data_IF_938040042146
#
_entry.id   IF_938040042146
#
_cell.length_a   1.000
_cell.length_b   1.000
_cell.length_c   1.000
_cell.angle_alpha   90.00
_cell.angle_beta   90.00
_cell.angle_gamma   90.00
#
_symmetry.space_group_name_H-M   'P 1'
#
loop_
_entity.id
_entity.type
_entity.pdbx_description
1 polymer ?
#
# COMPACT_ATOMS: atom_id res chain seq x y z
N UNK A 1 16.79 -13.72 26.47
CA UNK A 1 16.77 -15.02 25.72
C UNK A 1 17.01 -14.72 24.35
N UNK A 2 17.70 -15.20 23.40
CA UNK A 2 17.48 -15.26 22.01
C UNK A 2 16.00 -15.76 21.82
N UNK A 3 15.39 -15.16 20.78
CA UNK A 3 13.57 -15.83 19.79
C UNK A 3 14.46 -17.40 19.70
N UNK A 4 14.05 -17.91 19.63
CA UNK A 4 14.04 -19.36 18.52
C UNK A 4 13.53 -18.94 17.50
N UNK A 5 13.98 -19.82 16.42
CA UNK A 5 14.01 -19.44 15.41
C UNK A 5 12.40 -19.72 14.46
N UNK A 6 11.26 -18.81 14.40
CA UNK A 6 9.98 -19.02 14.11
C UNK A 6 9.93 -20.39 13.23
N UNK A 7 9.43 -21.80 13.27
CA UNK A 7 9.16 -22.59 12.30
C UNK A 7 8.82 -21.60 11.12
N UNK A 8 9.08 -21.41 10.19
CA UNK A 8 8.19 -21.47 8.58
C UNK A 8 7.19 -21.92 8.41
N UNK A 9 5.78 -21.28 8.10
CA UNK A 9 4.92 -22.04 7.58
C UNK A 9 5.35 -23.48 6.67
N UNK A 10 4.50 -24.78 6.83
CA UNK A 10 4.82 -25.39 5.60
C UNK A 10 4.50 -24.77 4.17
N UNK A 11 5.23 -25.48 3.54
CA UNK A 11 5.40 -24.83 2.01
C UNK A 11 3.96 -25.15 1.42
N UNK A 12 3.21 -26.49 1.92
CA UNK A 12 1.72 -26.93 1.01
C UNK A 12 0.74 -25.89 2.11
N UNK A 13 0.94 -25.13 2.86
CA UNK A 13 -0.01 -24.40 3.38
C UNK A 13 -0.97 -23.82 2.78
N UNK A 14 -2.01 -23.53 2.76
CA UNK A 14 -2.95 -22.72 1.40
C UNK A 14 -2.89 -21.36 1.92
N UNK A 15 -2.70 -20.56 0.89
CA UNK A 15 -3.28 -19.07 0.72
C UNK A 15 -4.18 -18.72 1.66
N UNK A 16 -3.93 -17.33 2.64
CA UNK A 16 -4.91 -17.08 3.14
C UNK A 16 -4.88 -15.35 2.86
N UNK A 17 -6.53 -14.86 3.54
CA UNK A 17 -6.73 -13.64 2.99
C UNK A 17 -7.14 -13.17 3.89
N UNK A 18 -6.73 -12.20 4.97
CA UNK A 18 -7.18 -11.28 5.38
C UNK A 18 -8.21 -10.17 4.78
N UNK A 19 -9.28 -10.04 5.41
CA UNK A 19 -10.10 -9.06 5.34
C UNK A 19 -10.54 -7.66 6.51
N UNK A 20 -10.65 -6.93 6.12
CA UNK A 20 -10.59 -5.54 7.17
C UNK A 20 -12.07 -5.06 6.73
N UNK A 21 -12.89 -5.41 7.75
CA UNK A 21 -13.90 -4.16 7.38
C UNK A 21 -13.87 -3.14 8.28
N UNK A 22 -13.06 -1.56 8.22
CA UNK A 22 -12.40 -0.89 8.90
C UNK A 22 -13.84 -0.29 9.48
N UNK A 23 -14.78 0.20 8.80
CA UNK A 23 -15.88 0.70 9.36
C UNK A 23 -16.71 0.01 10.30
N UNK A 24 -17.05 -1.55 10.38
CA UNK A 24 -17.69 -2.30 10.91
C UNK A 24 -16.33 -2.79 11.77
N UNK A 25 -15.27 -1.94 12.38
CA UNK A 25 -14.12 -3.01 13.37
C UNK A 25 -14.00 -4.26 13.35
N UNK A 26 -13.87 -5.10 12.04
CA UNK A 26 -13.53 -6.48 12.24
C UNK A 26 -12.49 -6.86 11.46
N UNK A 27 -11.49 -7.95 11.48
CA UNK A 27 -10.84 -8.38 10.37
C UNK A 27 -11.12 -9.68 10.96
N UNK A 28 -11.10 -10.40 9.56
CA UNK A 28 -10.93 -11.56 9.51
C UNK A 28 -10.04 -12.35 8.76
N UNK A 29 -9.50 -13.60 9.19
CA UNK A 29 -8.71 -14.50 8.12
C UNK A 29 -9.21 -15.78 8.18
N UNK A 30 -9.06 -15.74 6.50
CA UNK A 30 -9.59 -16.71 5.60
C UNK A 30 -8.87 -17.93 4.86
N UNK A 31 -8.91 -19.05 4.84
CA UNK A 31 -8.62 -19.41 4.64
C UNK A 31 -8.53 -20.05 3.04
N UNK A 32 -7.81 -20.17 1.87
CA UNK A 32 -8.64 -19.86 0.47
C UNK A 32 -8.10 -21.37 -0.11
N UNK A 33 -9.15 -21.96 -1.06
CA UNK A 33 -10.19 -21.37 -1.97
C UNK A 33 -11.39 -21.54 -0.92
N UNK A 34 -11.41 -22.31 0.11
CA UNK A 34 -12.97 -22.53 0.88
C UNK A 34 -13.82 -22.13 1.71
N UNK A 35 -12.53 -20.60 1.89
CA UNK A 35 -13.24 -19.17 2.81
C UNK A 35 -13.06 -19.61 4.54
N UNK A 36 -12.56 -21.15 4.89
CA UNK A 36 -12.52 -21.31 6.02
C UNK A 36 -12.18 -20.46 7.13
N UNK A 37 -12.80 -19.96 8.07
CA UNK A 37 -12.67 -18.51 9.23
C UNK A 37 -11.50 -19.34 9.88
N UNK A 38 -10.65 -19.14 10.10
CA UNK A 38 -9.28 -19.49 10.86
C UNK A 38 -9.52 -18.14 12.07
N UNK A 39 -9.73 -16.88 12.48
CA UNK A 39 -9.81 -16.18 13.45
C UNK A 39 -10.49 -14.83 12.66
N UNK A 40 -10.83 -14.39 13.63
CA UNK A 40 -11.32 -13.16 14.12
C UNK A 40 -10.57 -12.07 14.94
N UNK A 41 -10.56 -10.71 14.64
CA UNK A 41 -10.28 -9.83 15.38
C UNK A 41 -11.46 -9.08 15.61
N UNK A 42 -12.07 -8.32 16.41
CA UNK A 42 -13.12 -7.65 16.63
C UNK A 42 -13.16 -6.19 17.27
N UNK A 43 -13.59 -5.34 17.14
CA UNK A 43 -13.20 -3.97 17.73
C UNK A 43 -11.68 -3.58 17.08
N UNK A 44 -11.13 -4.00 16.12
CA UNK A 44 -9.77 -3.03 15.72
C UNK A 44 -10.69 -2.63 14.42
N UNK A 45 -10.10 -0.91 14.08
CA UNK A 45 -10.97 0.05 13.22
C UNK A 45 -9.15 -0.18 12.54
N UNK A 46 -8.79 -0.66 11.56
CA UNK A 46 -7.51 -0.44 10.56
C UNK A 46 -7.46 0.95 9.90
N UNK A 47 -6.44 1.71 9.87
CA UNK A 47 -6.31 2.85 9.00
C UNK A 47 -6.64 2.84 8.16
N UNK A 48 -7.56 3.42 7.22
CA UNK A 48 -7.75 3.34 6.21
C UNK A 48 -6.76 3.42 5.38
N UNK A 49 -6.55 4.82 5.61
CA UNK A 49 -4.49 5.03 4.30
C UNK A 49 -3.56 4.49 4.70
N UNK A 50 -3.22 4.00 5.84
CA UNK A 50 -2.14 3.05 5.76
C UNK A 50 -2.28 1.42 5.60
N UNK A 51 -3.52 1.10 5.47
CA UNK A 51 -4.01 -0.20 5.15
C UNK A 51 -3.14 -1.28 5.61
N UNK A 52 -2.82 -2.21 4.91
CA UNK A 52 -1.71 -3.66 5.92
C UNK A 52 -0.86 -3.53 4.99
N UNK A 53 0.16 -3.83 5.66
CA UNK A 53 1.81 -3.61 5.46
C UNK A 53 2.45 -5.43 5.63
N UNK A 54 2.48 -5.70 4.50
CA UNK A 54 3.42 -6.89 4.10
C UNK A 54 4.76 -6.87 5.03
N UNK A 55 4.99 -7.62 6.04
CA UNK A 55 6.34 -7.68 6.30
C UNK A 55 7.35 -9.25 5.91
N UNK A 56 8.44 -9.53 6.17
CA UNK A 56 9.30 -10.38 6.05
C UNK A 56 8.56 -11.90 6.86
N UNK A 57 8.96 -13.04 6.69
CA UNK A 57 7.97 -14.39 7.00
C UNK A 57 7.21 -14.38 7.50
N UNK A 58 6.08 -13.99 6.30
CA UNK A 58 4.80 -14.22 6.00
C UNK A 58 3.75 -13.22 6.97
N UNK A 59 4.17 -12.50 8.07
CA UNK A 59 3.82 -11.40 8.71
C UNK A 59 2.89 -10.40 7.97
N UNK A 60 1.77 -9.65 8.61
CA UNK A 60 1.61 -8.38 8.17
C UNK A 60 1.54 -7.57 9.10
N UNK A 61 1.40 -6.40 9.27
CA UNK A 61 0.96 -5.39 10.03
C UNK A 61 -0.05 -4.26 9.28
N UNK A 62 -1.13 -3.81 10.55
CA UNK A 62 -1.47 -2.43 10.71
C UNK A 62 -1.80 -1.80 11.85
N UNK A 63 -2.09 -0.47 11.59
CA UNK A 63 -2.45 0.25 12.66
C UNK A 63 -4.10 0.21 13.13
N UNK A 64 -4.29 0.42 14.24
CA UNK A 64 -5.63 0.04 14.88
C UNK A 64 -5.55 1.54 15.27
N UNK A 65 -6.54 2.33 14.47
CA UNK A 65 -6.66 3.75 14.82
C UNK A 65 -7.61 3.82 16.23
N UNK A 66 -8.51 2.99 16.53
CA UNK A 66 -9.20 3.44 17.86
C UNK A 66 -8.33 2.66 18.84
N UNK A 67 -7.46 1.86 19.34
CA UNK A 67 -6.99 1.45 20.47
C UNK A 67 -5.55 2.30 20.13
N UNK A 68 -4.59 2.86 18.93
CA UNK A 68 -3.61 3.76 18.89
C UNK A 68 -2.41 2.34 19.22
N UNK A 69 -2.75 1.41 18.12
CA UNK A 69 -1.81 0.65 18.16
C UNK A 69 -1.26 0.10 16.88
N UNK A 70 0.33 -0.18 16.98
CA UNK A 70 0.48 -0.96 15.82
C UNK A 70 0.14 -2.18 16.10
N UNK A 71 -0.19 -3.25 14.70
CA UNK A 71 -0.69 -4.67 15.20
C UNK A 71 0.32 -5.35 14.23
N UNK A 72 1.21 -6.41 14.50
CA UNK A 72 1.75 -7.55 14.24
C UNK A 72 1.30 -8.67 13.65
N UNK A 73 0.97 -9.26 13.00
CA UNK A 73 -0.25 -10.39 12.85
C UNK A 73 1.32 -11.48 11.94
N UNK A 74 0.75 -12.68 12.58
CA UNK A 74 1.22 -14.15 11.76
C UNK A 74 -0.30 -14.61 11.31
N UNK A 75 -0.60 -14.51 10.36
CA UNK A 75 -1.64 -15.07 9.69
C UNK A 75 -1.84 -16.73 9.91
N UNK A 76 -0.65 -17.29 9.76
CA UNK A 76 -0.36 -18.84 10.17
C UNK A 76 -0.24 -19.03 11.64
N UNK A 77 0.11 -18.61 12.48
CA UNK A 77 -0.12 -18.75 13.71
C UNK A 77 -1.03 -19.65 14.15
N UNK A 78 -3.03 -19.08 13.82
CA UNK A 78 -3.90 -19.99 14.53
C UNK A 78 -3.76 -21.19 13.49
N UNK A 79 -3.62 -22.06 14.38
CA UNK A 79 -4.03 -23.41 14.19
C UNK A 79 -2.51 -24.22 14.48
N UNK A 80 -1.46 -23.58 14.39
CA UNK A 80 -0.04 -24.09 14.94
C UNK A 80 0.11 -23.52 16.44
N UNK A 81 -1.36 -23.22 16.92
CA UNK A 81 -0.92 -23.06 18.63
C UNK A 81 -0.05 -22.33 19.39
N UNK A 82 -0.32 -21.20 17.89
CA UNK A 82 0.38 -19.48 17.78
C UNK A 82 -0.57 -18.49 17.97
N UNK A 83 -0.76 -17.54 18.33
CA UNK A 83 -2.22 -16.16 18.43
C UNK A 83 -2.21 -15.54 17.09
N UNK A 84 -2.80 -15.07 16.81
CA UNK A 84 -2.87 -14.78 15.20
C UNK A 84 -1.93 -12.81 15.31
N UNK A 85 -2.06 -12.77 16.95
CA UNK A 85 -1.31 -11.29 16.85
C UNK A 85 -0.17 -11.47 18.09
N UNK A 86 0.88 -11.34 17.11
CA UNK A 86 2.35 -11.65 17.70
C UNK A 86 3.06 -10.12 18.68
N UNK A 87 1.98 -9.48 18.09
CA UNK A 87 3.09 -8.00 18.96
C UNK A 87 2.01 -6.56 19.05
N UNK A 88 1.85 -6.04 19.65
CA UNK A 88 0.77 -4.95 19.87
C UNK A 88 2.31 -3.76 20.51
N UNK A 89 2.23 -2.64 20.02
CA UNK A 89 2.87 -1.49 19.94
C UNK A 89 2.52 0.46 20.04
N UNK A 90 2.27 0.63 21.14
CA UNK A 90 1.60 1.93 21.10
C UNK A 90 1.97 2.87 20.02
N UNK A 91 1.11 3.56 18.61
CA UNK A 91 1.77 4.18 18.06
C UNK A 91 0.77 6.12 18.34
N UNK A 92 1.19 6.91 17.42
CA UNK A 92 0.32 8.15 17.13
C UNK A 92 -0.96 8.27 16.08
N UNK A 93 -2.05 8.26 16.70
CA UNK A 93 -2.85 8.08 15.68
C UNK A 93 -3.88 9.00 15.51
N UNK A 94 -4.75 9.53 14.52
CA UNK A 94 -5.12 8.77 13.35
C UNK A 94 -4.12 8.30 12.47
N UNK A 95 -3.38 7.48 11.99
CA UNK A 95 -2.52 6.83 10.95
C UNK A 95 -3.16 7.11 9.64
N UNK A 96 -1.89 8.01 9.11
CA UNK A 96 -1.99 8.32 7.28
C UNK A 96 -0.99 7.31 6.51
N UNK A 97 0.19 6.75 7.14
CA UNK A 97 0.90 5.71 6.31
C UNK A 97 1.59 5.07 7.04
N UNK A 98 1.78 4.21 6.70
CA UNK A 98 2.90 2.69 7.39
C UNK A 98 3.62 2.54 6.29
N UNK A 99 5.20 2.23 7.11
CA UNK A 99 6.24 1.53 6.25
C UNK A 99 7.10 1.04 6.97
N UNK A 100 8.19 0.20 6.54
CA UNK A 100 9.12 -0.82 7.21
C UNK A 100 10.21 -0.83 6.06
N UNK A 101 11.19 -1.17 7.09
CA UNK A 101 12.48 -1.60 6.00
C UNK A 101 12.21 -2.94 5.40
N UNK A 102 13.21 -2.91 4.42
CA UNK A 102 13.45 -4.53 3.79
C UNK A 102 13.16 -5.72 4.70
N UNK A 103 13.91 -5.17 5.47
CA UNK A 103 14.53 -6.47 7.13
C UNK A 103 13.14 -6.42 7.48
N UNK A 104 12.21 -5.60 7.56
CA UNK A 104 11.15 -5.57 8.82
C UNK A 104 11.49 -5.41 10.26
N UNK A 105 12.48 -5.02 10.24
CA UNK A 105 12.57 -4.57 11.77
C UNK A 105 12.23 -3.21 11.98
N UNK A 106 12.47 -2.33 11.32
CA UNK A 106 12.17 -0.58 11.64
C UNK A 106 11.25 -0.33 10.71
N UNK A 107 10.15 0.18 11.59
CA UNK A 107 9.13 0.50 10.46
C UNK A 107 8.78 2.24 11.08
N UNK A 108 8.18 3.03 10.42
CA UNK A 108 7.63 4.12 10.38
C UNK A 108 6.05 4.51 10.59
N UNK A 109 5.23 5.04 10.98
CA UNK A 109 3.81 5.53 11.31
C UNK A 109 3.49 6.57 11.57
N UNK A 110 3.15 7.28 10.47
CA UNK A 110 2.98 8.93 10.27
C UNK A 110 1.64 9.11 10.87
N UNK A 111 0.84 10.25 11.32
CA UNK A 111 -0.28 11.00 11.41
C UNK A 111 -0.20 12.01 10.48
N UNK A 112 -1.76 12.33 9.19
CA UNK A 112 -1.55 13.91 8.59
C UNK A 112 -2.68 14.22 8.72
N UNK A 113 -3.48 14.41 7.50
CA UNK A 113 -4.70 15.07 7.06
C UNK A 113 -5.14 15.68 8.15
N UNK A 114 -4.70 17.15 8.39
CA UNK A 114 -5.29 18.06 9.36
C UNK A 114 -4.43 19.29 9.13
N UNK A 115 -4.76 20.54 10.29
CA UNK A 115 -4.13 21.53 10.08
C UNK A 115 -3.10 21.59 11.22
N UNK A 116 -1.82 21.99 10.75
CA UNK A 116 -0.29 22.48 11.75
C UNK A 116 -0.89 22.19 12.74
N UNK A 117 -1.54 23.72 13.28
CA UNK A 117 -2.17 23.42 14.77
C UNK A 117 -2.65 22.38 15.35
N UNK A 118 -3.59 21.69 15.14
CA UNK A 118 -3.96 20.13 15.75
C UNK A 118 -2.77 19.24 15.97
N UNK A 119 -3.02 18.83 17.60
CA UNK A 119 -2.19 17.93 18.26
C UNK A 119 -1.86 17.21 17.63
N UNK A 120 -2.96 16.13 16.72
CA UNK A 120 -2.70 14.59 16.80
C UNK A 120 -1.64 14.90 15.28
N UNK A 121 -1.92 16.33 14.69
CA UNK A 121 -0.78 16.26 12.90
C UNK A 121 0.54 16.33 13.38
N UNK A 122 1.31 15.84 12.30
CA UNK A 122 2.80 16.25 12.30
C UNK A 122 3.21 15.23 13.14
N UNK A 123 2.83 14.20 13.38
CA UNK A 123 3.54 12.98 14.54
C UNK A 123 4.02 12.26 13.54
N UNK A 124 4.92 11.91 14.06
CA UNK A 124 5.79 10.15 13.65
C UNK A 124 6.12 9.41 14.40
N UNK A 125 5.46 8.15 14.10
CA UNK A 125 6.39 7.40 15.36
C UNK A 125 7.41 6.30 14.63
N UNK A 126 8.36 6.24 15.39
CA UNK A 126 9.42 5.29 15.01
C UNK A 126 9.27 4.25 16.04
N UNK A 127 9.28 2.67 14.99
CA UNK A 127 9.27 1.37 15.66
C UNK A 127 10.45 1.00 15.42
N UNK A 128 11.18 -0.14 16.64
CA UNK A 128 12.07 -0.90 16.25
C UNK A 128 11.49 -2.46 17.06
N UNK A 129 10.98 -3.81 15.89
CA UNK A 129 10.32 -4.69 16.35
C UNK A 129 11.26 -5.57 17.07
N UNK A 130 12.62 -5.27 17.37
CA UNK A 130 13.40 -6.16 18.37
C UNK A 130 13.80 -5.09 19.55
N UNK A 131 13.26 -3.96 20.01
CA UNK A 131 13.33 -3.03 21.18
C UNK A 131 11.91 -3.53 22.00
N UNK A 132 12.62 -3.63 23.42
CA UNK A 132 11.61 -4.23 24.06
C UNK A 132 10.81 -3.13 24.64
N UNK A 133 10.91 -1.68 24.28
CA UNK A 133 9.72 -0.40 24.77
C UNK A 133 9.56 -0.16 22.89
N UNK A 134 9.83 -0.49 22.42
CA UNK A 134 9.54 -1.33 20.76
C UNK A 134 9.07 0.32 19.53
N UNK A 135 8.47 1.72 20.35
CA UNK A 135 8.52 2.50 19.60
C UNK A 135 8.44 4.18 20.36
N UNK A 136 8.50 4.90 19.71
CA UNK A 136 8.73 6.50 19.87
C UNK A 136 8.04 7.23 19.18
N UNK A 137 7.09 8.27 19.49
CA UNK A 137 6.54 9.25 18.98
C UNK A 137 7.39 10.44 19.13
N UNK A 138 7.28 11.58 18.07
CA UNK A 138 8.50 12.77 17.76
C UNK A 138 6.96 13.14 16.92
N UNK A 139 7.06 14.60 17.42
CA UNK A 139 6.69 16.14 15.98
C UNK A 139 7.72 16.03 15.44
N UNK A 140 7.23 15.74 13.89
CA UNK A 140 8.11 16.51 12.90
C UNK A 140 7.17 17.57 12.33
N UNK A 141 8.58 18.82 12.01
CA UNK A 141 7.40 20.22 11.39
C UNK A 141 6.08 19.40 10.61
N UNK A 142 5.11 19.97 10.89
CA UNK A 142 3.71 19.67 9.99
C UNK A 142 3.85 20.35 8.98
N UNK A 143 3.50 19.69 7.88
CA UNK A 143 2.45 20.38 6.87
C UNK A 143 1.23 20.00 6.30
N UNK A 144 0.77 20.93 5.57
CA UNK A 144 -0.79 20.47 4.81
C UNK A 144 -0.54 19.17 4.18
N UNK A 145 -1.68 18.55 4.23
CA UNK A 145 -1.92 17.39 3.51
C UNK A 145 -1.57 16.21 3.89
N UNK A 146 -0.97 15.14 2.81
CA UNK A 146 -0.71 13.58 3.36
C UNK A 146 0.82 13.53 3.05
N UNK A 147 1.25 13.12 4.42
CA UNK A 147 2.55 12.88 4.69
C UNK A 147 3.37 11.70 4.29
N UNK A 148 3.96 11.37 3.42
CA UNK A 148 4.11 9.83 2.76
C UNK A 148 5.06 9.37 3.63
N UNK A 149 5.84 7.70 4.02
CA UNK A 149 6.53 7.33 4.99
C UNK A 149 7.23 6.29 4.06
N UNK A 150 8.46 6.44 3.97
CA UNK A 150 9.27 5.43 3.24
C UNK A 150 10.75 4.99 4.86
N UNK A 151 10.85 3.67 4.49
CA UNK A 151 12.01 3.06 5.76
C UNK A 151 13.30 2.77 4.84
N UNK A 152 14.39 3.25 4.95
CA UNK A 152 15.67 2.80 4.21
C UNK A 152 16.36 2.12 5.37
N UNK A 153 16.33 0.76 4.77
CA UNK A 153 17.16 -0.34 5.52
C UNK A 153 18.72 -0.30 5.70
N UNK A 154 19.89 -0.96 6.66
CA UNK A 154 20.72 -1.23 6.06
C UNK A 154 21.28 -0.58 7.74
N UNK A 155 22.62 -0.26 8.13
CA UNK A 155 23.35 -0.22 8.91
C UNK A 155 22.93 1.41 9.86
N UNK A 156 22.56 2.00 9.03
CA UNK A 156 22.20 3.58 9.43
C UNK A 156 20.68 3.68 9.11
N UNK A 157 19.72 2.99 9.39
CA UNK A 157 18.01 2.81 8.94
C UNK A 157 17.59 4.43 9.01
N UNK A 158 16.94 5.18 7.65
CA UNK A 158 16.97 6.37 7.36
C UNK A 158 14.91 6.06 7.43
N UNK A 159 14.19 6.90 7.91
CA UNK A 159 12.82 7.29 7.85
C UNK A 159 12.91 8.57 7.08
N UNK A 160 12.45 8.71 5.65
CA UNK A 160 11.77 9.76 4.55
C UNK A 160 10.76 9.92 4.75
N UNK A 161 10.58 11.35 5.06
CA UNK A 161 8.60 11.80 4.68
C UNK A 161 9.02 12.45 3.81
N UNK A 162 7.42 12.28 2.91
CA UNK A 162 7.18 13.67 1.81
C UNK A 162 6.48 13.95 2.43
N UNK A 163 6.48 15.26 2.45
CA UNK A 163 4.97 16.37 2.32
C UNK A 163 4.88 17.04 0.87
N UNK A 164 3.39 17.28 1.20
CA UNK A 164 3.11 18.13 0.06
C UNK A 164 2.70 19.88 -0.08
N UNK A 165 3.51 19.98 0.92
CA UNK A 165 2.55 21.90 1.01
C UNK A 165 3.73 22.47 1.76
N UNK A 166 4.89 22.84 1.79
CA UNK A 166 5.68 23.04 0.19
C UNK A 166 5.85 21.28 -0.16
N UNK A 167 6.21 20.77 -1.00
CA UNK A 167 6.97 19.73 -2.01
C UNK A 167 7.89 19.39 -1.15
N UNK A 168 8.72 18.20 -0.22
CA UNK A 168 9.68 18.29 0.05
C UNK A 168 10.03 16.30 0.89
N UNK A 169 10.90 16.18 1.08
CA UNK A 169 11.17 15.04 1.19
C UNK A 169 12.22 15.71 2.52
N UNK A 170 11.90 15.19 4.05
CA UNK A 170 12.69 14.90 4.95
C UNK A 170 13.28 13.44 5.48
N UNK A 171 14.37 13.45 5.53
CA UNK A 171 14.88 12.59 6.24
C UNK A 171 15.61 12.57 7.44
N UNK A 172 15.53 11.63 8.62
CA UNK A 172 15.69 11.30 9.70
C UNK A 172 16.67 9.90 9.80
N UNK A 173 17.37 10.07 11.02
CA UNK A 173 18.30 8.75 11.46
C UNK A 173 17.45 8.18 12.21
N UNK A 174 16.76 7.07 12.13
CA UNK A 174 15.79 5.80 12.92
C UNK A 174 16.08 5.93 14.58
N UNK A 175 17.61 5.90 14.34
CA UNK A 175 18.32 5.49 15.59
C UNK A 175 18.30 7.03 16.66
N UNK A 176 17.89 8.33 15.97
CA UNK A 176 17.83 9.71 16.41
C UNK A 176 16.55 9.58 16.93
N UNK A 177 15.52 9.18 16.26
CA UNK A 177 14.23 9.07 16.68
C UNK A 177 13.90 8.42 17.80
N UNK A 178 14.63 7.03 17.55
CA UNK A 178 14.12 6.18 18.61
C UNK A 178 15.22 6.66 20.38
N UNK A 179 16.42 7.37 20.10
CA UNK A 179 16.46 8.02 21.08
C UNK A 179 15.80 9.44 21.59
N UNK A 180 15.26 9.56 21.05
CA UNK A 180 14.50 10.85 21.89
C UNK A 180 12.95 10.44 23.14
N UNK A 181 13.36 11.79 23.58
CA UNK A 181 12.19 11.86 24.83
C UNK A 181 10.66 11.55 25.01
N UNK A 182 10.29 10.88 25.99
CA UNK A 182 8.72 9.98 25.72
C UNK A 182 7.84 11.56 25.12
N UNK A 183 8.51 12.38 25.81
CA UNK A 183 7.20 13.56 25.87
C UNK A 183 6.86 14.22 24.23
N UNK A 184 7.21 13.58 23.16
CA UNK A 184 6.99 13.82 21.67
C UNK A 184 7.61 15.25 21.15
N UNK A 185 8.56 15.01 21.76
CA UNK A 185 9.51 16.93 21.20
C UNK A 185 9.47 16.48 19.52
N UNK A 186 9.75 17.84 19.47
CA UNK A 186 10.15 17.90 18.12
C UNK A 186 11.27 17.56 17.36
N UNK A 187 11.30 16.78 16.52
CA UNK A 187 12.79 16.45 15.65
C UNK A 187 13.13 17.05 14.33
N UNK A 188 14.22 17.27 14.44
CA UNK A 188 14.83 18.00 12.90
C UNK A 188 14.97 16.95 11.92
N UNK A 189 14.71 17.03 10.55
CA UNK A 189 15.27 16.14 9.60
C UNK A 189 16.91 16.31 9.37
N UNK A 190 18.05 15.30 9.61
CA UNK A 190 18.82 15.35 9.30
C UNK A 190 19.83 16.30 7.77
N UNK A 191 18.62 16.16 6.68
CA UNK A 191 18.48 16.46 5.43
C UNK A 191 17.16 17.02 5.06
N UNK A 192 17.07 18.01 4.10
CA UNK A 192 15.88 18.32 3.29
C UNK A 192 16.62 18.21 1.85
N UNK A 193 15.36 17.73 1.24
CA UNK A 193 15.63 18.00 -0.36
C UNK A 193 14.23 18.29 -0.89
N UNK A 194 14.02 19.87 -1.21
CA UNK A 194 12.88 20.31 -1.90
C UNK A 194 12.10 19.60 -3.19
N UNK A 195 11.22 19.02 -3.66
CA UNK A 195 10.30 18.82 -4.53
C UNK A 195 10.11 19.25 -5.16
N UNK A 196 9.60 19.72 -6.49
CA UNK A 196 9.42 21.16 -7.30
C UNK A 196 7.80 21.30 -7.61
N UNK A 197 7.04 19.90 -7.01
CA UNK A 197 5.43 20.02 -6.89
C UNK A 197 4.78 19.82 -5.24
N UNK A 198 4.28 20.62 -5.65
CA UNK A 198 2.85 20.47 -4.16
C UNK A 198 2.28 19.43 -3.83
N UNK A 199 2.05 18.70 -4.72
CA UNK A 199 1.10 17.37 -5.00
C UNK A 199 1.47 16.15 -4.69
N UNK A 200 2.63 15.85 -3.93
CA UNK A 200 2.89 14.46 -4.26
C UNK A 200 1.80 13.32 -3.33
N UNK A 201 1.75 12.20 -3.93
CA UNK A 201 0.36 11.52 -3.44
C UNK A 201 1.26 9.98 -3.25
N UNK A 202 1.91 9.70 -3.84
CA UNK A 202 2.89 8.22 -3.68
C UNK A 202 4.21 7.95 -3.60
N UNK A 203 4.44 7.43 -2.73
CA UNK A 203 5.81 6.82 -2.40
C UNK A 203 6.34 5.07 -2.62
N UNK A 204 7.40 4.82 -3.03
CA UNK A 204 8.01 3.99 -3.23
C UNK A 204 9.64 3.90 -3.04
N UNK A 205 9.73 3.04 -2.85
CA UNK A 205 11.52 2.73 -2.35
C UNK A 205 11.57 0.78 -2.65
N UNK A 206 13.40 1.07 -3.63
CA UNK A 206 13.83 -0.01 -4.02
C UNK A 206 14.99 -0.14 -3.16
N UNK A 207 14.58 -1.49 -2.63
CA UNK A 207 15.64 -1.88 -1.38
C UNK A 207 17.42 -2.16 -1.77
N UNK A 208 17.26 -2.31 -3.70
CA UNK A 208 18.28 -2.62 -3.96
C UNK A 208 19.55 -1.95 -4.67
N UNK A 209 18.70 -0.79 -4.24
CA UNK A 209 19.79 0.57 -4.67
C UNK A 209 19.31 1.73 -3.96
N UNK A 210 18.88 1.87 -2.60
CA UNK A 210 18.55 2.47 -2.07
C UNK A 210 17.95 4.06 -2.62
N UNK A 211 17.23 3.61 -3.90
CA UNK A 211 16.09 5.15 -4.55
C UNK A 211 14.72 4.87 -3.46
N UNK A 212 14.24 6.46 -3.19
CA UNK A 212 13.07 6.72 -2.93
C UNK A 212 12.19 7.43 -4.57
N UNK A 213 11.53 7.15 -4.36
CA UNK A 213 10.38 7.62 -5.52
C UNK A 213 9.10 7.90 -5.19
N UNK A 214 8.60 9.11 -5.54
CA UNK A 214 7.87 10.18 -4.76
C UNK A 214 6.67 10.39 -6.00
N UNK A 215 5.87 10.26 -6.00
CA UNK A 215 4.38 10.33 -7.26
C UNK A 215 4.41 11.81 -6.94
N UNK A 216 4.40 12.98 -8.08
CA UNK A 216 3.59 14.10 -8.39
C UNK A 216 3.53 14.63 -9.69
N UNK A 217 2.23 15.45 -9.74
CA UNK A 217 1.63 15.90 -10.57
C UNK A 217 2.39 15.70 -11.91
N UNK A 218 3.81 16.30 -11.64
CA UNK A 218 4.38 16.71 -13.23
C UNK A 218 5.58 15.08 -13.56
N UNK A 219 5.47 14.39 -12.32
CA UNK A 219 6.20 12.58 -12.98
C UNK A 219 6.44 12.00 -11.09
N UNK A 220 7.52 11.25 -11.01
CA UNK A 220 8.32 10.42 -10.62
C UNK A 220 9.42 10.96 -10.20
N UNK A 221 9.18 11.83 -8.70
CA UNK A 221 10.42 12.50 -8.40
C UNK A 221 11.32 11.36 -8.08
N UNK A 222 12.66 11.50 -7.93
CA UNK A 222 13.58 10.42 -7.42
C UNK A 222 14.51 10.56 -6.72
N UNK A 223 15.31 10.15 -6.04
CA UNK A 223 16.53 10.36 -4.59
C UNK A 223 17.18 9.04 -4.83
N UNK A 224 18.18 9.18 -4.78
CA UNK A 224 19.45 7.88 -3.92
C UNK A 224 19.87 8.56 -2.70
N UNK A 225 19.65 7.40 -1.94
CA UNK A 225 20.78 6.83 -0.68
C UNK A 225 22.13 7.44 -0.63
N UNK A 226 22.41 8.41 0.01
CA UNK A 226 23.90 8.72 -0.11
C UNK A 226 24.51 8.74 1.24
N UNK A 227 25.06 8.32 1.90
CA UNK A 227 25.10 8.14 3.73
C UNK A 227 23.68 8.44 4.01
N UNK A 228 23.69 9.08 5.16
CA UNK A 228 22.80 9.91 5.81
C UNK A 228 21.85 10.99 4.89
N UNK A 229 21.78 10.79 3.98
CA UNK A 229 20.71 11.97 2.64
C UNK A 229 20.44 11.08 2.16
N UNK A 230 19.29 12.06 0.73
CA UNK A 230 19.21 11.58 -0.49
C UNK A 230 20.18 12.74 -1.51
N UNK A 231 20.69 12.08 -2.71
CA UNK A 231 21.06 12.45 -3.88
C UNK A 231 19.63 12.63 -4.68
N UNK A 232 18.88 13.90 -5.43
CA UNK A 232 18.24 13.53 -6.13
C UNK A 232 19.14 13.26 -7.83
N UNK A 233 17.80 12.57 -8.26
CA UNK A 233 17.78 12.16 -9.83
C UNK A 233 16.82 12.53 -10.82
N UNK A 234 17.39 12.82 -12.15
CA UNK A 234 16.79 12.98 -12.86
C UNK A 234 15.35 12.48 -12.75
N UNK A 235 13.79 13.10 -12.97
CA UNK A 235 12.50 12.82 -12.42
C UNK A 235 11.99 11.84 -13.60
N UNK A 236 11.02 10.96 -13.58
CA UNK A 236 10.12 10.36 -14.47
C UNK A 236 9.35 10.85 -15.24
N UNK A 237 9.07 10.78 -16.40
CA UNK A 237 8.09 11.54 -16.94
C UNK A 237 6.53 10.36 -16.94
N UNK A 238 5.23 10.98 -16.53
CA UNK A 238 3.57 10.30 -16.73
C UNK A 238 4.17 10.28 -17.96
N UNK A 239 4.56 10.97 -19.30
CA UNK A 239 3.99 10.59 -20.83
C UNK A 239 4.96 10.07 -20.99
N UNK A 240 4.21 8.75 -21.81
CA UNK A 240 4.98 7.65 -22.27
C UNK A 240 4.19 7.38 -23.87
N UNK A 241 5.18 6.81 -24.83
CA UNK A 241 4.44 5.76 -25.88
C UNK A 241 3.47 6.82 -26.72
N UNK A 242 4.20 8.21 -26.88
CA UNK A 242 2.89 8.71 -27.69
C UNK A 242 0.93 9.48 -26.61
N UNK A 243 1.48 9.04 -25.52
CA UNK A 243 0.54 9.15 -24.39
C UNK A 243 0.83 10.27 -23.82
N UNK A 244 -0.04 11.45 -23.67
CA UNK A 244 0.57 13.20 -22.60
C UNK A 244 -0.76 13.19 -21.73
N UNK A 245 -0.12 13.92 -20.49
CA UNK A 245 -1.28 13.78 -19.67
C UNK A 245 -1.40 13.31 -18.60
N UNK A 246 -2.36 13.56 -17.85
CA UNK A 246 -2.85 13.21 -16.61
C UNK A 246 -1.52 13.13 -15.16
N UNK A 247 -1.94 12.14 -14.25
CA UNK A 247 -1.04 12.11 -13.42
C UNK A 247 -0.87 10.66 -12.65
N UNK A 248 -0.46 10.11 -11.99
CA UNK A 248 -0.07 9.16 -11.08
C UNK A 248 -0.36 9.38 -9.67
N UNK A 249 -0.91 9.13 -9.20
CA UNK A 249 -1.34 8.96 -7.61
C UNK A 249 -0.88 7.50 -6.76
N UNK A 250 -0.13 6.62 -7.18
CA UNK A 250 0.34 5.16 -6.34
C UNK A 250 1.30 5.06 -7.32
N UNK A 251 2.02 4.60 -6.48
CA UNK A 251 3.20 3.54 -6.62
C UNK A 251 3.22 2.23 -6.27
N UNK A 252 3.72 1.32 -6.66
CA UNK A 252 3.90 0.34 -6.51
C UNK A 252 5.12 -0.57 -7.23
N UNK A 253 6.04 -1.08 -6.15
CA UNK A 253 7.08 -2.05 -6.58
C UNK A 253 6.89 -3.04 -6.68
N UNK A 254 7.34 -3.42 -8.03
CA UNK A 254 7.65 -4.67 -8.16
C UNK A 254 9.23 -5.07 -7.96
N UNK A 255 9.81 -5.67 -6.86
CA UNK A 255 10.81 -5.73 -6.43
C UNK A 255 11.44 -7.17 -7.51
N UNK A 256 10.60 -8.20 -7.74
CA UNK A 256 11.06 -9.36 -8.76
C UNK A 256 11.54 -9.04 -9.84
N UNK A 257 10.59 -7.94 -10.61
CA UNK A 257 10.32 -7.84 -11.92
C UNK A 257 11.72 -6.72 -12.28
N UNK A 258 11.85 -6.10 -10.87
CA UNK A 258 12.51 -4.58 -10.66
C UNK A 258 11.59 -3.85 -11.31
N UNK A 259 10.43 -2.98 -11.23
CA UNK A 259 9.63 -2.07 -11.83
C UNK A 259 8.38 -1.59 -10.89
N UNK A 260 8.46 -0.31 -11.28
CA UNK A 260 7.48 0.86 -10.88
C UNK A 260 6.29 0.57 -11.45
N UNK A 261 5.13 0.67 -10.99
CA UNK A 261 3.59 0.25 -11.22
C UNK A 261 3.21 1.95 -11.06
N UNK A 262 1.71 2.21 -11.23
CA UNK A 262 1.28 3.27 -11.35
C UNK A 262 -0.35 3.16 -12.35
N UNK A 263 -0.90 3.77 -11.64
CA UNK A 263 -2.39 4.19 -12.36
C UNK A 263 -2.03 5.89 -12.89
N UNK A 264 -2.55 6.09 -13.89
CA UNK A 264 -2.05 7.64 -14.78
C UNK A 264 -3.49 7.79 -15.54
N UNK A 265 -3.93 8.84 -14.23
CA UNK A 265 -5.47 9.27 -14.74
C UNK A 265 -5.09 10.68 -15.18
N UNK A 266 -5.91 11.14 -16.69
CA UNK A 266 -6.45 11.88 -17.43
C UNK A 266 -7.66 12.39 -17.66
N UNK A 267 -7.80 13.26 -17.70
CA UNK A 267 -9.77 13.94 -18.32
C UNK A 267 -9.79 15.61 -17.40
N UNK A 268 -10.48 15.78 -17.56
CA UNK A 268 -11.41 16.85 -16.93
C UNK A 268 -10.89 16.90 -15.02
N UNK A 269 -11.19 18.14 -14.29
CA UNK A 269 -10.57 18.44 -13.29
C UNK A 269 -12.20 18.30 -12.17
N UNK A 270 -13.02 18.05 -12.90
CA UNK A 270 -14.54 17.91 -12.38
C UNK A 270 -14.90 16.75 -12.04
N UNK A 271 -15.02 16.66 -10.55
CA UNK A 271 -15.31 14.89 -10.37
C UNK A 271 -16.35 14.52 -11.05
N UNK A 272 -17.53 15.33 -10.80
CA UNK A 272 -18.99 15.01 -11.95
C UNK A 272 -18.77 14.08 -13.26
N UNK A 273 -17.33 14.15 -13.87
CA UNK A 273 -17.21 13.72 -15.23
C UNK A 273 -16.35 12.78 -15.25
N UNK A 274 -15.72 11.92 -13.92
CA UNK A 274 -15.52 10.40 -13.71
C UNK A 274 -15.87 9.78 -14.31
N UNK A 275 -16.79 9.41 -14.92
CA UNK A 275 -17.08 8.75 -16.21
C UNK A 275 -16.15 8.52 -17.48
N UNK A 276 -15.81 9.88 -17.28
CA UNK A 276 -15.34 10.00 -19.21
C UNK A 276 -13.29 10.13 -18.49
N UNK A 277 -13.38 9.73 -17.61
CA UNK A 277 -11.61 9.96 -16.72
C UNK A 277 -10.76 9.07 -17.34
N UNK A 278 -9.85 9.21 -18.33
CA UNK A 278 -8.80 8.26 -18.72
C UNK A 278 -7.66 7.36 -18.01
N UNK A 279 -7.89 6.39 -18.05
CA UNK A 279 -6.70 5.75 -17.35
C UNK A 279 -5.96 4.71 -17.80
N UNK A 280 -4.39 4.96 -17.48
CA UNK A 280 -3.43 3.93 -18.17
C UNK A 280 -3.24 3.24 -16.83
N UNK A 281 -2.17 1.84 -17.27
CA UNK A 281 -1.38 1.40 -16.47
C UNK A 281 0.08 2.16 -16.89
N UNK A 282 0.53 2.55 -16.30
CA UNK A 282 1.81 3.58 -16.11
C UNK A 282 2.76 2.77 -15.34
N UNK A 283 4.29 2.20 -16.05
CA UNK A 283 5.03 1.16 -15.81
C UNK A 283 6.79 1.96 -16.32
N UNK A 284 7.87 1.49 -14.85
CA UNK A 284 9.28 1.85 -15.16
C UNK A 284 9.94 0.68 -15.02
N UNK A 285 10.85 -0.08 -15.84
CA UNK A 285 11.55 -0.72 -15.37
C UNK A 285 13.40 -0.13 -14.83
N UNK A 286 13.12 -0.51 -13.25
CA UNK A 286 14.36 0.53 -13.10
C UNK A 286 15.27 0.28 -13.07
N UNK A 287 16.15 -1.12 -14.29
CA UNK A 287 17.09 -1.41 -14.53
C UNK A 287 17.70 -1.02 -15.92
N UNK A 288 16.69 -1.35 -16.41
CA UNK A 288 16.58 -0.37 -18.28
C UNK A 288 16.35 0.71 -18.29
N UNK A 289 15.36 1.26 -17.31
CA UNK A 289 15.00 2.74 -17.73
C UNK A 289 13.78 2.69 -18.24
N UNK A 290 13.83 1.73 -18.98
CA UNK A 290 12.15 2.19 -20.47
C UNK A 290 11.06 2.20 -19.19
N UNK A 291 10.20 3.29 -20.02
CA UNK A 291 9.16 3.26 -19.47
C UNK A 291 7.62 3.53 -20.42
N UNK A 292 6.56 3.02 -20.12
CA UNK A 292 5.90 3.00 -20.95
C UNK A 292 4.18 3.22 -20.36
N UNK A 293 2.98 2.88 -20.82
CA UNK A 293 1.77 3.65 -20.64
C UNK A 293 0.85 2.41 -21.58
N UNK A 294 -0.25 1.76 -21.09
CA UNK A 294 -0.98 0.79 -21.18
C UNK A 294 -2.54 1.33 -21.16
N UNK A 295 -3.30 1.50 -21.97
CA UNK A 295 -4.67 1.86 -21.64
C UNK A 295 -5.82 0.52 -20.82
N UNK A 296 -6.62 1.70 -19.82
CA UNK A 296 -7.33 0.89 -18.95
C UNK A 296 -8.50 1.07 -19.15
N UNK A 297 -8.75 2.04 -20.04
CA UNK A 297 -10.22 2.52 -20.46
C UNK A 297 -10.86 3.77 -19.41
N UNK A 298 -11.81 4.12 -19.55
CA UNK A 298 -12.12 5.32 -18.92
C UNK A 298 -13.45 4.49 -17.81
N UNK A 299 -13.49 5.71 -16.94
CA UNK A 299 -13.80 5.56 -15.26
C UNK A 299 -12.79 5.59 -13.72
N UNK A 300 -12.99 4.70 -12.82
CA UNK A 300 -12.02 5.32 -11.86
C UNK A 300 -11.22 3.74 -11.88
N UNK A 301 -10.01 4.11 -12.16
CA UNK A 301 -8.91 2.80 -11.53
C UNK A 301 -8.64 3.51 -10.03
N UNK A 302 -8.81 3.65 -9.42
CA UNK A 302 -7.82 3.26 -8.04
C UNK A 302 -6.59 2.70 -7.39
N UNK A 303 -6.80 1.43 -7.39
CA UNK A 303 -5.81 0.44 -7.07
C UNK A 303 -5.33 -0.58 -7.99
N UNK A 304 -3.89 -0.93 -7.98
CA UNK A 304 -3.32 -2.28 -7.99
C UNK A 304 -2.87 -3.20 -7.46
N UNK A 305 -3.05 -4.45 -7.60
CA UNK A 305 -2.01 -5.25 -6.85
C UNK A 305 -1.16 -6.29 -7.97
N UNK A 306 -0.15 -6.99 -7.42
CA UNK A 306 0.91 -7.57 -8.54
C UNK A 306 0.61 -9.19 -8.18
N UNK A 307 0.54 -9.79 -8.93
CA UNK A 307 0.83 -11.43 -9.04
C UNK A 307 1.82 -11.90 -9.53
N UNK A 308 2.48 -12.97 -9.58
CA UNK A 308 3.71 -13.60 -10.34
C UNK A 308 3.84 -13.74 -11.96
N UNK A 309 2.67 -13.07 -12.26
CA UNK A 309 2.52 -13.44 -13.80
C UNK A 309 1.50 -12.04 -14.13
N UNK A 310 0.86 -11.48 -13.53
CA UNK A 310 0.11 -10.43 -13.95
C UNK A 310 0.04 -9.13 -12.76
N UNK A 311 -0.88 -8.13 -13.22
CA UNK A 311 -0.87 -6.50 -12.97
C UNK A 311 -2.21 -6.42 -12.79
N UNK A 312 -2.73 -6.53 -11.71
CA UNK A 312 -4.54 -6.36 -11.66
C UNK A 312 -4.88 -5.41 -11.12
N UNK A 313 -5.92 -4.45 -11.90
CA UNK A 313 -6.45 -3.37 -11.58
C UNK A 313 -7.86 -3.49 -11.40
N UNK A 314 -8.90 -3.00 -10.40
CA UNK A 314 -10.13 -2.68 -10.77
C UNK A 314 -10.36 -1.83 -11.47
N UNK A 315 -11.54 -1.60 -12.02
CA UNK A 315 -11.67 -0.47 -12.75
C UNK A 315 -13.39 -0.31 -12.65
N UNK A 316 -13.49 0.68 -11.74
CA UNK A 316 -15.27 0.75 -11.93
C UNK A 316 -15.95 2.32 -12.58
N UNK A 317 -17.01 1.38 -12.91
CA UNK A 317 -17.79 2.66 -13.94
C UNK A 317 -19.10 2.49 -14.03
N UNK A 318 -20.15 3.25 -14.63
CA UNK A 318 -21.66 3.17 -14.53
C UNK A 318 -21.82 1.87 -15.03
N UNK A 319 -21.35 2.13 -16.58
CA UNK A 319 -21.97 1.09 -17.39
C UNK A 319 -21.33 -0.87 -17.12
N UNK A 320 -20.27 -1.06 -15.81
CA UNK A 320 -20.07 -2.27 -15.22
C UNK A 320 -18.33 -1.89 -14.59
N UNK A 321 -18.28 -2.48 -13.73
CA UNK A 321 -16.95 -2.75 -13.15
C UNK A 321 -16.19 -3.92 -13.63
N UNK A 322 -14.64 -3.75 -13.57
CA UNK A 322 -14.13 -4.76 -14.35
C UNK A 322 -13.19 -5.14 -13.50
N UNK A 323 -12.32 -6.29 -13.34
CA UNK A 323 -11.09 -6.15 -12.74
C UNK A 323 -10.14 -6.68 -14.43
N UNK A 324 -9.10 -5.45 -14.30
CA UNK A 324 -8.19 -5.71 -15.51
C UNK A 324 -6.99 -6.69 -15.32
N UNK A 325 -6.56 -7.77 -16.02
CA UNK A 325 -5.64 -8.16 -15.80
C UNK A 325 -4.29 -7.62 -16.91
N UNK A 326 -3.65 -7.10 -16.65
CA UNK A 326 -2.23 -7.29 -18.17
C UNK A 326 -1.20 -8.07 -17.56
N UNK A 327 -0.92 -8.71 -18.39
CA UNK A 327 0.51 -9.94 -18.45
C UNK A 327 1.52 -8.87 -18.34
N UNK A 328 2.11 -9.42 -16.88
CA UNK A 328 2.98 -9.07 -16.42
C UNK A 328 4.65 -8.85 -17.51
N UNK A 329 5.83 -8.18 -17.88
CA UNK A 329 6.49 -8.83 -18.59
C UNK A 329 7.73 -10.27 -18.00
N UNK A 330 7.95 -10.82 -18.95
CA UNK A 330 8.34 -12.20 -18.97
C UNK A 330 10.09 -11.75 -19.05
N UNK A 331 10.75 -10.78 -19.10
CA UNK A 331 12.41 -10.87 -19.75
C UNK A 331 12.23 -9.02 -19.18
N UNK A 332 13.24 -8.77 -18.81
CA UNK A 332 13.75 -7.03 -18.35
C UNK A 332 14.06 -6.63 -19.74
N UNK A 333 13.35 -5.08 -19.77
CA UNK A 333 12.78 -4.25 -20.90
C UNK A 333 11.89 -5.03 -21.69
N UNK A 334 11.12 -6.36 -21.56
CA UNK A 334 10.06 -6.07 -22.20
C UNK A 334 8.29 -5.28 -21.92
N UNK A 335 7.77 -5.58 -23.06
CA UNK A 335 6.39 -4.44 -22.31
C UNK A 335 5.47 -5.41 -21.95
N UNK A 336 4.49 -4.82 -20.87
CA UNK A 336 3.34 -5.61 -20.25
C UNK A 336 2.69 -5.76 -21.78
N UNK A 337 1.47 -6.61 -21.68
CA UNK A 337 0.58 -7.07 -22.82
C UNK A 337 -0.47 -6.62 -22.01
N UNK A 338 -1.69 -6.34 -23.05
CA UNK A 338 -3.82 -6.55 -22.58
C UNK A 338 -4.10 -7.70 -22.57
N UNK A 339 -4.28 -7.87 -21.24
CA UNK A 339 -4.89 -9.56 -20.44
C UNK A 339 -6.46 -9.20 -20.49
N UNK A 340 -6.68 -9.86 -19.54
CA UNK A 340 -8.28 -10.15 -19.45
C UNK A 340 -8.70 -9.31 -19.12
N UNK A 341 -9.96 -8.68 -19.53
CA UNK A 341 -10.95 -8.34 -18.60
C UNK A 341 -12.13 -9.07 -18.19
N UNK A 342 -12.10 -9.12 -16.87
CA UNK A 342 -13.56 -9.81 -16.33
C UNK A 342 -14.41 -8.92 -15.26
N UNK A 343 -15.65 -9.07 -15.78
CA UNK A 343 -17.05 -8.73 -15.43
C UNK A 343 -17.06 -9.08 -13.89
N UNK A 344 -17.27 -7.48 -13.08
CA UNK A 344 -17.37 -7.55 -11.60
C UNK A 344 -19.19 -7.70 -11.70
N UNK A 345 -19.38 -8.33 -10.30
CA UNK A 345 -20.73 -7.78 -9.88
C UNK A 345 -21.11 -6.57 -9.50
N UNK A 346 -22.19 -5.41 -9.97
CA UNK A 346 -22.47 -4.21 -9.30
C UNK A 346 -22.75 -4.20 -7.62
N UNK A 347 -21.86 -2.80 -7.73
CA UNK A 347 -22.16 -2.55 -6.04
C UNK A 347 -23.63 -1.52 -6.01
N UNK A 348 -24.25 -2.00 -4.57
CA UNK A 348 -25.43 -1.05 -4.26
C UNK A 348 -24.42 0.20 -3.53
N UNK A 349 -25.09 1.11 -3.99
CA UNK A 349 -24.36 2.56 -3.42
C UNK A 349 -22.75 2.65 -4.60
N UNK A 350 -22.65 2.15 -5.50
CA UNK A 350 -21.47 2.74 -6.39
C UNK A 350 -21.37 4.19 -7.02
N UNK A 351 -20.48 4.71 -7.41
CA UNK A 351 -20.50 5.87 -7.68
C UNK A 351 -21.56 6.18 -9.04
N UNK A 352 -21.86 7.37 -8.67
CA UNK A 352 -23.01 7.80 -9.98
C UNK A 352 -22.85 8.73 -11.07
N UNK A 353 -22.93 9.12 -12.23
CA UNK A 353 -23.04 9.86 -13.11
C UNK A 353 -23.20 10.84 -12.27
N UNK A 354 -22.42 12.25 -12.74
CA UNK A 354 -22.78 13.56 -11.92
C UNK A 354 -22.67 13.86 -10.59
N UNK A 355 -22.11 12.75 -10.23
CA UNK A 355 -21.88 12.41 -8.86
C UNK A 355 -20.36 12.65 -8.43
N UNK A 356 -19.70 12.52 -7.44
CA UNK A 356 -18.41 12.31 -6.99
C UNK A 356 -18.11 10.98 -6.83
N UNK A 357 -16.82 10.30 -7.16
CA UNK A 357 -16.63 9.08 -7.04
C UNK A 357 -16.11 8.62 -6.21
N UNK A 358 -15.92 9.59 -4.91
CA UNK A 358 -15.25 9.06 -3.58
C UNK A 358 -16.18 9.77 -2.24
N UNK A 359 -17.27 10.53 -2.35
CA UNK A 359 -17.58 10.97 -1.15
C UNK A 359 -19.06 9.80 -1.16
N UNK A 360 -18.99 9.78 0.34
CA UNK A 360 -20.73 8.58 0.51
C UNK A 360 -20.63 7.16 -0.41
N UNK A 361 -19.69 7.11 -1.11
CA UNK A 361 -19.75 5.81 -2.36
C UNK A 361 -18.90 4.51 -1.88
N UNK A 362 -19.63 3.04 -1.62
CA UNK A 362 -19.35 1.98 -1.89
C UNK A 362 -17.54 1.98 -3.64
N UNK A 363 -16.67 1.34 -2.63
CA UNK A 363 -15.61 0.88 -3.81
C UNK A 363 -15.41 -0.32 -3.78
N UNK A 364 -14.03 -0.71 -4.47
CA UNK A 364 -13.27 -2.29 -4.05
C UNK A 364 -12.33 -1.93 -3.67
N UNK A 365 -11.88 -2.64 -2.82
CA UNK A 365 -10.19 -2.94 -2.76
C UNK A 365 -9.46 -4.32 -3.95
N UNK A 366 -8.26 -4.28 -3.49
CA UNK A 366 -7.97 -5.83 -4.74
C UNK A 366 -6.46 -5.96 -3.84
N UNK A 367 -6.16 -7.35 -3.78
CA UNK A 367 -5.08 -7.55 -3.29
C UNK A 367 -4.52 -8.97 -4.19
N UNK A 368 -3.57 -9.39 -3.87
CA UNK A 368 -2.75 -10.53 -4.81
C UNK A 368 -1.92 -11.18 -4.24
N UNK A 369 -1.40 -12.27 -4.70
CA UNK A 369 -0.16 -12.71 -4.19
C UNK A 369 1.05 -12.72 -4.98
N UNK A 370 1.68 -12.27 -4.28
CA UNK A 370 2.78 -11.57 -5.50
C UNK A 370 3.80 -12.80 -5.94
N UNK A 371 3.81 -14.11 -5.36
CA UNK A 371 4.61 -15.22 -5.53
C UNK A 371 3.46 -16.03 -5.78
N UNK A 372 2.39 -16.02 -6.25
CA UNK A 372 1.60 -17.07 -7.05
C UNK A 372 0.58 -16.30 -8.19
N UNK A 373 -0.74 -16.86 -8.31
CA UNK A 373 -1.78 -16.43 -9.39
C UNK A 373 -2.87 -15.70 -8.63
N UNK A 374 -3.09 -15.72 -7.53
CA UNK A 374 -4.73 -15.45 -7.23
C UNK A 374 -4.71 -14.18 -6.44
N UNK A 375 -5.85 -13.42 -7.15
CA UNK A 375 -6.43 -12.23 -7.05
C UNK A 375 -7.67 -12.20 -6.67
N UNK A 376 -7.71 -11.29 -5.31
CA UNK A 376 -9.38 -11.17 -4.79
C UNK A 376 -9.69 -9.43 -4.91
N UNK A 377 -11.15 -9.73 -4.89
CA UNK A 377 -11.57 -7.82 -5.21
C UNK A 377 -12.86 -7.71 -4.16
N UNK A 378 -12.98 -6.99 -3.42
CA UNK A 378 -14.25 -6.91 -2.28
C UNK A 378 -14.97 -5.98 -3.57
N UNK A 379 -16.47 -6.56 -3.18
CA UNK A 379 -17.48 -6.10 -3.37
C UNK A 379 -18.12 -5.25 -2.16
N UNK A 380 -17.85 -4.04 -2.14
CA UNK A 380 -18.27 -3.05 -1.03
C UNK A 380 -19.51 -2.83 -0.91
N UNK A 381 -19.86 -2.87 0.41
CA UNK A 381 -21.78 -2.84 0.52
C UNK A 381 -21.87 -4.40 0.82
N UNK A 382 -21.42 -5.11 0.33
CA UNK A 382 -22.51 -6.90 0.28
C UNK A 382 -21.78 -7.78 1.05
N UNK A 383 -20.31 -7.40 2.07
CA UNK A 383 -19.45 -8.13 2.26
C UNK A 383 -19.27 -9.37 1.82
N UNK A 384 -18.97 -8.83 0.16
CA UNK A 384 -18.58 -9.94 -0.53
C UNK A 384 -17.01 -10.02 -0.96
N UNK A 385 -15.96 -10.77 -1.00
CA UNK A 385 -14.43 -11.06 -1.85
C UNK A 385 -14.77 -12.22 -2.46
N UNK A 386 -14.66 -11.94 -3.98
CA UNK A 386 -14.64 -12.17 -5.31
C UNK A 386 -12.84 -13.09 -5.31
N UNK A 387 -12.57 -14.03 -5.54
CA UNK A 387 -11.06 -14.57 -5.91
C UNK A 387 -10.88 -15.28 -6.78
N UNK A 388 -9.68 -14.83 -7.78
CA UNK A 388 -10.09 -15.43 -9.20
C UNK A 388 -8.51 -15.82 -9.47
N UNK A 389 -8.44 -16.98 -10.21
CA UNK A 389 -6.85 -17.39 -10.56
C UNK A 389 -6.63 -16.28 -11.75
N UNK A 390 -5.92 -15.75 -11.60
CA UNK A 390 -5.53 -14.75 -12.61
C UNK A 390 -4.40 -15.21 -14.16
N UNK A 391 -4.33 -16.76 -13.60
CA UNK A 391 -3.68 -17.49 -14.86
C UNK A 391 -4.31 -17.90 -15.71
N UNK A 392 -5.57 -18.66 -15.20
CA UNK A 392 -6.96 -19.18 -15.65
C UNK A 392 -7.98 -18.12 -16.13
N UNK A 393 -7.81 -16.95 -15.84
CA UNK A 393 -8.94 -15.55 -15.58
C UNK A 393 -10.65 -16.42 -15.05
N UNK A 394 -9.96 -17.13 -14.34
CA UNK A 394 -11.39 -17.65 -14.07
C UNK A 394 -11.72 -17.55 -12.33
N UNK A 395 -12.70 -16.95 -12.14
CA UNK A 395 -13.48 -16.76 -10.41
C UNK A 395 -13.75 -18.45 -10.00
N UNK A 396 -12.35 -18.56 -8.98
CA UNK A 396 -12.47 -19.86 -8.58
C UNK A 396 -13.69 -19.68 -7.16
N UNK A 397 -13.71 -18.84 -6.19
CA UNK A 397 -14.65 -18.88 -5.42
C UNK A 397 -15.52 -17.01 -5.09
N UNK A 398 -16.59 -17.15 -4.46
CA UNK A 398 -17.24 -15.96 -3.58
C UNK A 398 -16.85 -16.05 -2.61
N UNK A 399 -16.54 -15.17 -1.52
CA UNK A 399 -16.47 -15.81 -0.10
C UNK A 399 -17.47 -14.59 0.63
N UNK A 400 -18.11 -15.03 1.90
CA UNK A 400 -19.33 -14.01 2.21
C UNK A 400 -18.22 -13.91 3.69
N UNK A 401 -18.43 -12.42 3.69
CA UNK A 401 -18.24 -11.93 5.48
C UNK A 401 -18.82 -11.42 6.27
N UNK A 402 -18.75 -11.19 7.52
CA UNK A 402 -20.45 -11.10 8.46
C UNK A 402 -20.61 -9.57 8.55
N UNK A 403 -19.76 -8.72 7.58
CA UNK A 403 -20.30 -7.78 7.53
C UNK A 403 -20.03 -6.38 5.86
N UNK A 404 -20.60 -5.82 5.97
CA UNK A 404 -21.07 -5.11 4.20
C UNK A 404 -19.63 -4.71 3.38
N UNK A 405 -18.20 -4.47 4.50
CA UNK A 405 -17.72 -4.40 3.73
C UNK A 405 -17.65 -2.80 3.34
N UNK A 406 -18.22 -1.49 3.75
CA UNK A 406 -18.43 -0.49 3.73
C UNK A 406 -17.39 0.08 3.51
N UNK A 407 -17.45 0.84 2.11
CA UNK A 407 -16.22 1.72 1.53
C UNK A 407 -15.14 0.81 0.76
N UNK A 408 -15.58 -0.56 0.58
CA UNK A 408 -14.45 -1.52 0.19
C UNK A 408 -13.62 -2.89 0.94
N UNK A 409 -13.77 -2.16 1.98
CA UNK A 409 -12.89 -2.27 3.08
C UNK A 409 -11.38 -3.00 2.49
N UNK A 410 -10.31 -3.27 3.13
CA UNK A 410 -9.20 -3.73 2.75
C UNK A 410 -8.76 -5.20 2.78
N UNK A 411 -8.24 -5.28 2.02
CA UNK A 411 -7.75 -6.83 1.43
C UNK A 411 -5.91 -7.17 1.76
N UNK A 412 -5.89 -7.98 1.79
CA UNK A 412 -4.94 -8.91 1.93
C UNK A 412 -3.98 -9.74 1.79
N UNK A 413 -3.53 -10.73 0.68
CA UNK A 413 -3.25 -11.75 0.24
C UNK A 413 -2.20 -12.42 1.07
N UNK A 414 -1.83 -13.48 1.98
CA UNK A 414 -0.39 -13.89 2.38
C UNK A 414 -0.61 -15.21 2.01
N UNK A 415 0.75 -15.88 1.12
CA UNK A 415 1.19 -16.90 0.84
C UNK A 415 2.27 -17.37 1.41
N UNK A 416 2.88 -18.48 1.67
CA UNK A 416 3.46 -19.12 2.26
C UNK A 416 4.83 -18.67 1.68
N UNK A 417 6.00 -17.93 1.67
CA UNK A 417 7.26 -17.50 0.96
C UNK A 417 6.62 -15.86 0.27
N UNK A 418 5.82 -15.34 0.25
CA UNK A 418 5.33 -14.42 -0.06
C UNK A 418 5.97 -12.84 0.32
N UNK A 419 6.34 -13.60 1.58
CA UNK A 419 7.05 -11.85 2.47
C UNK A 419 8.32 -11.91 1.91
N UNK A 420 9.36 -12.21 0.67
CA UNK A 420 10.40 -11.90 0.52
C UNK A 420 10.28 -10.49 -0.73
N UNK A 421 8.59 -10.63 -1.31
CA UNK A 421 8.38 -10.13 -2.65
C UNK A 421 7.30 -8.97 -2.64
N UNK A 422 7.01 -8.38 -1.61
CA UNK A 422 6.54 -7.20 -0.87
C UNK A 422 7.26 -5.99 -0.95
N UNK A 423 5.92 -5.22 -0.72
CA UNK A 423 6.25 -4.03 -1.15
C UNK A 423 6.38 -3.75 0.25
N UNK A 424 7.42 -2.45 0.60
CA UNK A 424 7.79 -2.16 1.66
C UNK A 424 6.91 -1.18 2.36
N UNK A 425 5.83 -0.50 1.56
CA UNK A 425 4.97 0.58 2.15
C UNK A 425 3.67 -0.13 1.96
N UNK A 426 2.96 0.05 3.16
CA UNK A 426 1.35 -0.45 3.44
C UNK A 426 0.63 0.39 2.32
N UNK A 427 -0.57 -0.25 2.09
CA UNK A 427 -1.72 1.01 1.43
C UNK A 427 -3.23 -0.35 1.58
#
# INVERSE_FOLDING_TARGET
MPHAPTPHPSPHAPPRLLVADHVAGRISLLDLPDGTKRAELKHRHLAEHAGFLALPGDLTAFVDDRAGELLVLDPYGPGAGRPLVRRRIPVAVPAEHLAADPGGRYLAVTTGLGCNEEAWTGLLTAVDLDAPDGAVAVRVRGRTGEPGVTVLGGPSPLVVLRHREPGELLVHRHRDLMRSAPACPPADPVRRMALPDDDGHGDAHDPLTGRVFAAAGSGVHRARRKGDGLVPEAPLSWSADGRFGGRGYYLRLDPVRRMLWSCVRGGSGDPGQWPDWSNDAWWHHLDTGVTGRLELGPGLVFRLAVTARHIAYTRVHPDGDELILLTAPSAPGSRPEAGARLPLPAMSGAPRRGGTPWDGVQRRAVAASPGGGLVAVSRGGHGEVHVFDADRTDLLTTLTVPTPLDDGGHLTLVTPGDGAHADPVGR
#
